data_IF_107709370712
#
_entry.id   IF_107709370712
#
_cell.length_a   1.000
_cell.length_b   1.000
_cell.length_c   1.000
_cell.angle_alpha   90.00
_cell.angle_beta   90.00
_cell.angle_gamma   90.00
#
_symmetry.space_group_name_H-M   'P 1'
#
loop_
_entity.id
_entity.type
_entity.pdbx_description
1 polymer ?
#
# COMPACT_ATOMS: atom_id res chain seq x y z
N UNK A 1 -15.93 3.74 -26.16
CA UNK A 1 -15.24 3.12 -26.38
C UNK A 1 -14.29 1.69 -26.01
N UNK A 2 -14.35 1.73 -24.93
CA UNK A 2 -13.70 0.87 -23.98
C UNK A 2 -14.29 -0.61 -23.86
N UNK A 3 -15.55 0.09 -23.80
CA UNK A 3 -16.34 -1.74 -23.45
C UNK A 3 -16.49 -2.13 -25.13
N UNK A 4 -16.16 -1.24 -26.37
CA UNK A 4 -15.84 -2.65 -27.53
C UNK A 4 -14.70 -2.57 -27.17
N UNK A 5 -13.78 -2.58 -26.98
CA UNK A 5 -12.61 -3.42 -26.72
C UNK A 5 -12.58 -4.63 -26.09
N UNK A 6 -13.32 -4.81 -25.42
CA UNK A 6 -13.11 -5.80 -24.07
C UNK A 6 -14.08 -7.23 -25.02
N UNK A 7 -15.01 -6.52 -26.22
CA UNK A 7 -15.48 -7.79 -27.15
C UNK A 7 -14.75 -8.59 -27.92
N UNK A 8 -13.33 -7.63 -28.86
CA UNK A 8 -12.57 -8.29 -29.93
C UNK A 8 -11.83 -9.29 -29.07
N UNK A 9 -11.85 -10.32 -29.41
CA UNK A 9 -11.04 -11.39 -28.64
C UNK A 9 -9.26 -11.64 -29.11
N UNK A 10 -9.11 -10.57 -28.90
CA UNK A 10 -7.36 -10.30 -29.31
C UNK A 10 -6.71 -10.55 -27.67
N UNK A 11 -6.34 -11.78 -27.08
CA UNK A 11 -6.03 -12.42 -26.10
C UNK A 11 -4.41 -12.04 -26.30
N UNK A 12 -3.76 -10.58 -26.16
CA UNK A 12 -1.97 -10.30 -26.73
C UNK A 12 -1.95 -9.18 -25.81
N UNK A 13 -2.39 -8.32 -25.60
CA UNK A 13 -1.66 -6.73 -24.54
C UNK A 13 -2.29 -6.81 -23.20
N UNK A 14 -2.28 -7.45 -22.04
CA UNK A 14 -2.30 -6.86 -21.19
C UNK A 14 -1.01 -6.47 -20.61
N UNK A 15 -1.05 -5.37 -20.53
CA UNK A 15 0.14 -4.77 -19.67
C UNK A 15 0.15 -5.36 -18.66
N UNK A 16 1.55 -5.90 -18.35
CA UNK A 16 1.98 -6.69 -16.82
C UNK A 16 1.84 -5.76 -16.09
N UNK A 17 0.89 -5.07 -15.68
CA UNK A 17 0.97 -4.06 -14.13
C UNK A 17 0.92 -5.29 -13.05
N UNK A 18 2.51 -5.64 -12.66
CA UNK A 18 2.31 -6.40 -12.02
C UNK A 18 1.46 -6.74 -10.00
N UNK A 19 0.79 -5.99 -10.23
CA UNK A 19 -0.49 -5.81 -8.85
C UNK A 19 -1.27 -5.61 -8.97
N UNK A 20 -2.04 -6.23 -9.79
CA UNK A 20 -3.49 -5.76 -10.34
C UNK A 20 -5.05 -5.56 -10.08
N UNK A 21 -5.10 -5.80 -8.93
CA UNK A 21 -6.48 -5.77 -7.98
C UNK A 21 -6.59 -4.76 -7.41
N UNK A 22 -5.86 -4.39 -7.13
CA UNK A 22 -6.55 -3.05 -6.21
C UNK A 22 -6.54 -1.61 -7.05
N UNK A 23 -5.77 -1.72 -7.96
CA UNK A 23 -6.20 -0.21 -9.17
C UNK A 23 -7.15 -0.79 -10.04
N UNK A 24 -7.43 -1.69 -10.56
CA UNK A 24 -8.86 -1.84 -11.04
C UNK A 24 -10.09 -1.75 -10.30
N UNK A 25 -10.04 -1.57 -8.67
CA UNK A 25 -11.04 -1.20 -8.06
C UNK A 25 -11.06 0.23 -7.71
N UNK A 26 -9.67 0.80 -7.58
CA UNK A 26 -9.78 2.27 -7.72
C UNK A 26 -10.05 3.06 -9.04
N UNK A 27 -10.11 2.51 -10.37
CA UNK A 27 -10.22 3.07 -11.50
C UNK A 27 -12.07 2.67 -11.45
N UNK A 28 -13.05 1.95 -11.26
CA UNK A 28 -14.29 1.53 -11.16
C UNK A 28 -14.72 2.82 -10.50
N UNK A 29 -14.11 2.84 -9.43
CA UNK A 29 -14.60 4.31 -9.10
C UNK A 29 -14.48 6.05 -9.50
N UNK A 30 -13.60 5.50 -10.16
CA UNK A 30 -12.59 7.03 -10.94
C UNK A 30 -13.70 7.49 -11.93
N UNK A 31 -14.31 6.54 -12.87
CA UNK A 31 -15.08 6.73 -13.83
C UNK A 31 -16.18 7.44 -13.64
N UNK A 32 -17.05 7.70 -12.64
CA UNK A 32 -17.78 7.98 -12.69
C UNK A 32 -18.55 9.71 -12.54
N UNK A 33 -17.88 10.58 -12.92
CA UNK A 33 -17.65 12.08 -13.24
C UNK A 33 -16.93 12.52 -14.44
N UNK A 34 -17.81 12.96 -14.99
CA UNK A 34 -18.21 13.31 -16.74
C UNK A 34 -16.86 14.93 -17.31
N UNK A 35 -16.00 15.09 -16.28
CA UNK A 35 -14.93 15.95 -16.16
C UNK A 35 -13.49 15.56 -15.56
N UNK A 36 -12.70 14.59 -16.17
CA UNK A 36 -11.38 14.74 -16.10
C UNK A 36 -10.46 15.24 -16.87
N UNK A 37 -9.62 15.87 -16.42
CA UNK A 37 -8.54 16.29 -17.29
C UNK A 37 -7.19 15.54 -17.00
N UNK A 38 -7.16 14.60 -18.20
CA UNK A 38 -6.03 13.51 -18.16
C UNK A 38 -4.90 13.97 -18.61
N UNK A 39 -3.95 14.56 -18.19
CA UNK A 39 -2.56 14.25 -18.73
C UNK A 39 -2.40 13.21 -19.55
N UNK A 40 -1.37 13.42 -20.61
CA UNK A 40 -1.19 12.58 -22.22
C UNK A 40 -0.16 11.49 -21.17
N UNK A 41 -0.43 10.13 -22.01
CA UNK A 41 0.09 8.80 -21.16
C UNK A 41 1.54 9.26 -21.77
N UNK A 42 3.12 9.12 -21.58
CA UNK A 42 4.06 9.02 -22.21
C UNK A 42 4.51 7.94 -21.72
N UNK A 43 4.31 6.44 -22.81
CA UNK A 43 4.97 5.06 -22.56
C UNK A 43 6.77 5.04 -22.26
N UNK A 44 6.56 5.19 -20.96
CA UNK A 44 7.75 4.75 -20.34
C UNK A 44 7.83 3.19 -19.90
N UNK A 45 7.68 2.66 -20.97
CA UNK A 45 8.64 0.81 -20.77
C UNK A 45 9.49 0.74 -20.68
N UNK A 46 10.33 1.65 -20.24
CA UNK A 46 11.95 1.10 -20.00
C UNK A 46 12.53 1.36 -18.35
N UNK A 47 12.79 0.44 -17.89
CA UNK A 47 13.73 0.38 -16.49
C UNK A 47 14.42 1.35 -16.93
N UNK A 48 14.17 2.36 -16.99
CA UNK A 48 15.65 3.30 -16.44
C UNK A 48 15.69 3.25 -15.09
N UNK A 49 17.17 3.35 -14.81
CA UNK A 49 17.24 3.69 -13.15
C UNK A 49 16.73 4.79 -13.28
N UNK A 50 16.04 5.27 -12.49
CA UNK A 50 15.38 6.93 -12.03
C UNK A 50 17.19 7.30 -10.96
N UNK A 51 17.50 8.13 -11.72
CA UNK A 51 18.36 9.19 -10.89
C UNK A 51 17.32 9.89 -10.02
N UNK A 52 17.32 9.77 -8.50
CA UNK A 52 17.05 10.40 -7.50
C UNK A 52 17.90 11.14 -7.46
N UNK A 53 17.23 12.34 -7.58
CA UNK A 53 17.95 13.87 -6.94
C UNK A 53 18.41 13.76 -5.52
N UNK A 54 19.42 14.46 -4.77
CA UNK A 54 19.89 14.20 -3.28
C UNK A 54 18.94 15.62 -2.83
N UNK A 55 17.67 16.30 -3.22
CA UNK A 55 17.13 17.10 -2.72
C UNK A 55 15.65 16.71 -3.23
N UNK A 56 14.21 16.28 -2.66
CA UNK A 56 13.65 16.32 -3.20
C UNK A 56 12.49 16.93 -2.39
N UNK A 57 10.81 17.56 -2.98
CA UNK A 57 9.70 17.58 -2.90
C UNK A 57 9.21 16.37 -1.31
N UNK A 58 8.90 16.85 -0.36
CA UNK A 58 8.38 15.80 0.82
C UNK A 58 6.49 15.97 0.72
N UNK A 59 6.10 14.71 0.50
CA UNK A 59 4.95 14.90 0.61
C UNK A 59 4.58 13.99 1.89
N UNK A 60 3.95 14.72 3.20
CA UNK A 60 3.59 14.20 4.27
C UNK A 60 2.44 12.98 4.47
N UNK A 61 2.55 11.88 4.72
CA UNK A 61 1.22 11.35 4.75
C UNK A 61 0.97 11.03 6.04
N UNK A 62 -0.36 11.02 6.12
CA UNK A 62 -1.38 10.46 7.60
C UNK A 62 -0.80 9.52 8.50
N UNK A 63 -1.66 8.64 7.38
CA UNK A 63 -1.67 7.37 8.08
C UNK A 63 -1.43 5.88 7.18
N UNK A 64 -0.60 6.18 6.20
CA UNK A 64 -0.50 5.46 4.91
C UNK A 64 0.95 5.71 4.71
N UNK A 65 1.61 4.35 4.62
CA UNK A 65 2.83 3.95 4.42
C UNK A 65 2.86 3.31 2.93
N UNK A 66 3.29 3.93 2.41
CA UNK A 66 4.30 3.49 0.83
C UNK A 66 5.20 2.80 0.51
N UNK A 67 5.51 1.44 0.14
CA UNK A 67 6.29 0.76 -0.12
C UNK A 67 6.75 0.90 -1.35
N UNK A 68 8.01 0.46 -1.91
CA UNK A 68 9.15 0.16 -2.96
C UNK A 68 8.33 -0.77 -3.47
N UNK A 69 8.20 -0.22 -5.23
CA UNK A 69 7.24 -1.06 -6.00
C UNK A 69 6.18 -1.61 -6.24
N UNK A 70 5.28 -1.01 -5.21
CA UNK A 70 3.85 -0.86 -4.77
C UNK A 70 3.55 0.37 -5.56
N UNK A 71 2.08 -0.19 -5.70
CA UNK A 71 1.33 0.99 -6.75
C UNK A 71 0.31 1.48 -5.62
N UNK A 72 -0.30 2.54 -5.27
CA UNK A 72 -0.89 3.13 -4.35
C UNK A 72 -1.86 4.83 -4.92
N UNK A 73 -3.34 4.72 -4.95
CA UNK A 73 -3.96 5.72 -5.03
C UNK A 73 -3.95 6.52 -3.93
N UNK A 74 -3.82 7.93 -4.75
CA UNK A 74 -3.74 8.88 -2.65
C UNK A 74 -4.69 10.06 -3.14
N UNK A 75 -5.19 10.54 -2.18
CA UNK A 75 -5.87 11.64 -2.08
C UNK A 75 -4.90 13.04 -1.64
N UNK A 76 -4.85 14.12 -1.89
CA UNK A 76 -4.23 14.95 -1.63
C UNK A 76 -5.08 16.37 -1.81
N UNK A 77 -5.27 16.91 -0.61
CA UNK A 77 -6.66 18.37 -0.56
C UNK A 77 -5.79 19.37 0.37
N UNK A 78 -4.61 19.49 0.80
CA UNK A 78 -3.79 20.30 1.22
C UNK A 78 -2.92 21.79 0.43
N UNK A 79 -3.03 22.52 0.44
CA UNK A 79 -2.83 23.46 -0.62
C UNK A 79 -1.27 23.46 -0.59
N UNK A 80 -0.87 23.35 -0.14
CA UNK A 80 1.37 23.21 0.10
C UNK A 80 1.30 22.24 -0.37
N UNK A 81 0.58 21.15 -0.42
CA UNK A 81 0.55 19.41 -1.13
C UNK A 81 0.36 19.58 -1.87
N UNK A 82 -0.92 19.95 -2.69
CA UNK A 82 -1.50 20.27 -3.67
C UNK A 82 -0.47 21.11 -4.62
N UNK A 83 0.02 22.40 -4.25
CA UNK A 83 1.11 23.44 -4.89
C UNK A 83 2.32 22.48 -5.15
N UNK A 84 2.56 21.51 -4.23
CA UNK A 84 4.22 20.16 -4.68
C UNK A 84 4.14 19.38 -5.86
N UNK A 85 2.61 19.42 -5.60
CA UNK A 85 2.23 18.04 -6.61
C UNK A 85 2.23 18.37 -8.42
N UNK A 86 1.81 19.67 -8.36
CA UNK A 86 1.05 20.36 -9.74
C UNK A 86 3.32 20.96 -10.12
N UNK A 87 3.55 21.11 -9.10
CA UNK A 87 5.38 21.54 -9.45
C UNK A 87 5.86 20.49 -9.81
N UNK A 88 5.58 19.34 -9.12
CA UNK A 88 6.66 17.88 -9.29
C UNK A 88 5.86 17.55 -10.86
N UNK A 89 4.80 17.43 -10.78
CA UNK A 89 4.31 16.80 -12.22
C UNK A 89 5.12 17.76 -13.38
N UNK A 90 4.89 19.03 -12.97
CA UNK A 90 6.08 20.12 -14.26
C UNK A 90 7.36 19.86 -14.60
N UNK A 91 8.16 19.29 -13.28
CA UNK A 91 9.45 18.71 -13.20
C UNK A 91 9.63 16.95 -13.55
N UNK A 92 10.54 16.46 -12.39
CA UNK A 92 11.03 14.95 -12.76
C UNK A 92 9.25 13.98 -12.53
N UNK A 93 8.36 14.47 -11.91
CA UNK A 93 7.63 13.73 -11.31
C UNK A 93 7.88 12.96 -10.38
N UNK A 94 9.15 13.01 -9.66
CA UNK A 94 9.65 12.67 -8.46
C UNK A 94 9.51 13.24 -7.47
N UNK A 95 8.76 12.40 -6.07
CA UNK A 95 8.11 13.11 -4.59
C UNK A 95 8.72 11.72 -3.88
N UNK A 96 9.01 12.77 -2.74
CA UNK A 96 9.56 11.61 -1.59
C UNK A 96 8.48 11.75 -0.65
N UNK A 97 8.14 10.43 -0.34
CA UNK A 97 7.13 10.31 0.54
C UNK A 97 7.37 9.53 2.00
N UNK A 98 6.86 10.55 2.46
CA UNK A 98 7.24 10.59 4.28
C UNK A 98 6.03 10.24 5.30
N UNK A 99 5.99 8.95 5.86
CA UNK A 99 4.83 9.36 6.73
C UNK A 99 4.48 10.14 8.12
N UNK A 100 3.75 10.62 8.62
CA UNK A 100 3.93 11.04 10.45
C UNK A 100 3.66 10.72 10.97
N UNK A 101 4.72 11.19 12.33
CA UNK A 101 4.66 10.31 13.32
C UNK A 101 3.26 10.36 14.35
N UNK A 102 2.59 11.70 13.97
CA UNK A 102 1.37 12.00 14.29
C UNK A 102 0.31 12.33 13.25
N UNK A 103 -0.71 11.51 13.16
CA UNK A 103 -1.70 11.96 11.63
C UNK A 103 -2.31 13.36 12.30
N UNK A 104 -2.57 13.97 13.45
CA UNK A 104 -3.12 15.39 13.63
C UNK A 104 -2.45 16.50 13.38
N UNK A 105 -0.90 16.92 12.37
CA UNK A 105 -0.15 17.64 12.54
C UNK A 105 -0.71 17.77 10.96
N UNK A 106 -0.48 19.82 10.80
CA UNK A 106 -1.13 20.28 9.41
C UNK A 106 0.20 20.71 9.24
N UNK A 107 1.36 20.81 9.70
CA UNK A 107 2.34 21.32 8.81
C UNK A 107 3.53 20.78 9.94
N UNK A 108 3.96 19.37 9.62
CA UNK A 108 5.25 18.58 10.22
C UNK A 108 6.22 19.06 10.56
N UNK A 109 7.32 19.27 11.08
CA UNK A 109 8.93 19.12 11.40
C UNK A 109 9.56 18.06 11.30
N UNK A 110 10.45 18.06 10.90
CA UNK A 110 11.65 17.30 10.67
C UNK A 110 11.14 15.83 11.57
N UNK A 111 11.22 16.41 12.80
CA UNK A 111 11.00 15.31 14.32
C UNK A 111 9.51 14.77 14.05
N UNK A 112 8.75 15.30 13.36
CA UNK A 112 7.22 14.44 13.41
C UNK A 112 7.14 13.52 12.09
N UNK A 113 7.96 13.33 11.40
CA UNK A 113 8.16 12.20 10.00
C UNK A 113 9.01 10.89 10.55
N UNK A 114 8.69 10.26 9.90
CA UNK A 114 9.62 9.49 10.36
C UNK A 114 10.97 9.33 9.40
N UNK A 115 11.93 9.00 9.50
CA UNK A 115 13.15 9.20 8.74
C UNK A 115 13.33 8.20 7.71
N UNK A 116 12.75 7.12 7.38
CA UNK A 116 12.43 6.63 6.15
C UNK A 116 11.46 6.39 5.97
N UNK A 117 11.45 6.97 4.10
CA UNK A 117 10.61 7.06 3.18
C UNK A 117 10.83 6.44 2.24
N UNK A 118 10.01 6.95 1.12
CA UNK A 118 9.97 6.09 -0.24
C UNK A 118 9.72 7.10 -1.50
N UNK A 119 11.19 7.27 -2.28
CA UNK A 119 11.16 8.02 -4.01
C UNK A 119 10.23 7.10 -4.61
N UNK A 120 9.00 8.55 -4.79
CA UNK A 120 8.04 7.86 -5.18
C UNK A 120 7.76 8.50 -7.29
N UNK A 121 7.30 7.80 -8.40
CA UNK A 121 7.23 8.22 -8.99
C UNK A 121 5.50 8.46 -8.92
N UNK A 122 5.36 10.04 -9.63
CA UNK A 122 3.20 10.27 -10.03
C UNK A 122 3.54 9.94 -11.66
N UNK A 123 2.43 8.78 -11.92
CA UNK A 123 2.06 8.46 -13.16
C UNK A 123 0.97 8.99 -13.50
N UNK A 124 -0.14 9.08 -12.75
CA UNK A 124 -1.73 9.60 -13.46
C UNK A 124 -1.67 10.78 -12.20
N UNK A 125 -2.49 12.16 -12.36
CA UNK A 125 -3.08 13.11 -11.86
C UNK A 125 -4.67 13.61 -12.45
N UNK A 126 -5.44 13.21 -11.42
CA UNK A 126 -6.79 13.89 -11.96
C UNK A 126 -7.27 15.13 -10.94
N UNK A 127 -7.69 16.52 -11.25
CA UNK A 127 -8.39 17.28 -10.55
C UNK A 127 -9.74 17.15 -10.41
N UNK A 128 -9.96 17.20 -9.01
CA UNK A 128 -11.37 17.28 -9.04
C UNK A 128 -12.34 18.42 -8.62
N UNK A 129 -13.54 18.73 -9.40
CA UNK A 129 -13.89 20.42 -8.79
C UNK A 129 -13.91 20.94 -7.72
N UNK A 130 -13.66 19.87 -6.50
CA UNK A 130 -13.33 20.42 -5.11
C UNK A 130 -11.45 20.90 -4.99
N UNK A 131 -11.00 20.65 -5.81
CA UNK A 131 -9.77 21.34 -5.95
C UNK A 131 -8.90 20.41 -5.18
N UNK A 132 -9.28 18.90 -4.57
CA UNK A 132 -8.43 17.97 -3.93
C UNK A 132 -7.90 17.32 -5.76
N UNK A 133 -6.66 16.56 -5.38
CA UNK A 133 -5.34 15.89 -6.54
C UNK A 133 -6.06 14.63 -5.98
N UNK A 134 -6.37 13.34 -6.64
CA UNK A 134 -6.35 12.01 -6.68
C UNK A 134 -5.08 11.85 -7.69
N UNK A 135 -4.16 10.88 -7.19
CA UNK A 135 -2.86 10.51 -7.50
C UNK A 135 -2.89 9.14 -7.64
N UNK A 136 -2.25 8.55 -8.84
CA UNK A 136 -1.67 6.90 -9.16
C UNK A 136 -0.26 7.39 -8.65
N UNK A 137 -0.04 6.73 -7.62
CA UNK A 137 1.63 6.85 -7.49
C UNK A 137 2.53 5.43 -7.22
N UNK A 138 3.86 5.46 -7.41
CA UNK A 138 4.37 4.19 -7.53
C UNK A 138 5.63 4.42 -6.97
N UNK A 139 6.32 3.69 -5.68
CA UNK A 139 7.06 3.55 -5.06
C UNK A 139 8.28 3.15 -5.44
N UNK A 140 9.55 3.91 -5.70
CA UNK A 140 10.60 3.53 -6.66
C UNK A 140 11.65 2.41 -5.46
N UNK A 141 11.98 3.56 -4.67
CA UNK A 141 13.66 3.09 -3.44
C UNK A 141 12.69 3.44 -2.40
N UNK A 142 13.78 3.17 -1.49
CA UNK A 142 13.87 3.25 0.18
C UNK A 142 14.44 4.68 -0.12
N UNK A 143 14.17 5.65 1.10
CA UNK A 143 15.12 7.47 1.02
C UNK A 143 14.95 7.33 2.37
N UNK A 144 16.27 7.67 2.98
CA UNK A 144 16.55 7.96 3.95
C UNK A 144 16.63 10.25 4.32
N UNK A 145 15.33 10.44 5.32
CA UNK A 145 15.66 11.71 5.06
C UNK A 145 16.07 12.66 6.16
N UNK A 146 17.46 13.11 5.36
CA UNK A 146 18.56 13.26 6.38
C UNK A 146 18.50 15.09 7.04
N UNK A 147 17.48 15.69 6.34
CA UNK A 147 17.49 16.95 6.53
C UNK A 147 16.69 18.31 5.63
N UNK A 148 15.26 18.94 6.58
CA UNK A 148 14.62 19.11 6.19
C UNK A 148 14.97 20.89 5.70
N UNK A 149 15.06 21.54 4.28
CA UNK A 149 15.75 22.65 3.69
C UNK A 149 14.86 23.58 4.00
N UNK A 150 13.55 23.65 3.86
CA UNK A 150 12.57 24.28 3.48
C UNK A 150 11.01 24.05 3.88
N UNK A 151 10.56 24.22 4.74
CA UNK A 151 9.08 24.11 5.26
C UNK A 151 8.10 24.92 4.07
N UNK A 152 8.18 26.17 3.65
CA UNK A 152 7.07 26.90 2.96
C UNK A 152 7.80 27.14 1.45
N UNK A 153 7.20 26.93 0.13
CA UNK A 153 5.57 26.72 0.20
C UNK A 153 5.03 25.43 0.60
N UNK A 154 6.10 24.29 0.56
CA UNK A 154 5.93 22.77 0.97
C UNK A 154 7.35 22.37 1.37
N UNK A 155 7.38 21.52 1.86
CA UNK A 155 8.53 20.61 2.33
C UNK A 155 9.38 20.30 1.76
N UNK A 156 10.81 20.54 1.28
CA UNK A 156 11.85 20.16 0.84
C UNK A 156 12.50 19.86 1.61
N UNK A 157 13.47 18.25 1.38
CA UNK A 157 14.75 17.58 1.73
C UNK A 157 15.46 17.30 1.41
N UNK A 158 16.35 17.06 1.93
CA UNK A 158 17.43 16.67 1.39
C UNK A 158 17.35 14.97 2.13
N UNK A 159 17.77 13.81 0.78
CA UNK A 159 17.37 12.77 1.04
C UNK A 159 18.34 11.97 0.52
N UNK A 160 18.92 10.83 0.83
CA UNK A 160 19.59 9.91 -0.27
C UNK A 160 18.93 8.46 0.44
N UNK A 161 19.54 7.68 -0.82
CA UNK A 161 18.59 6.16 -0.89
C UNK A 161 19.26 5.48 -0.04
N UNK A 162 18.31 4.35 0.54
CA UNK A 162 18.35 3.27 1.57
C UNK A 162 19.09 2.60 0.53
N UNK A 163 20.14 2.20 0.67
CA UNK A 163 20.25 0.88 0.18
C UNK A 163 19.74 -0.61 0.80
N UNK A 164 19.47 -1.52 0.34
CA UNK A 164 19.74 -2.67 1.26
C UNK A 164 20.44 -3.28 1.42
N UNK A 165 20.35 -3.99 2.95
CA UNK A 165 21.66 -4.82 3.87
C UNK A 165 20.86 -6.41 3.13
N UNK A 166 22.03 -7.16 2.37
CA UNK A 166 22.22 -8.68 2.30
C UNK A 166 22.74 -9.08 3.07
N UNK A 167 23.00 -9.62 4.00
CA UNK A 167 24.31 -10.24 4.54
C UNK A 167 23.90 -11.58 3.79
N UNK A 168 25.86 -11.82 3.48
CA UNK A 168 26.22 -12.74 2.79
C UNK A 168 26.17 -14.62 3.22
N UNK A 169 26.02 -14.44 4.05
CA UNK A 169 25.80 -15.89 4.82
C UNK A 169 24.39 -16.58 5.04
N UNK A 170 23.47 -15.66 4.71
CA UNK A 170 22.03 -16.02 5.10
C UNK A 170 20.76 -17.08 4.13
N UNK A 171 21.81 -17.07 3.10
CA UNK A 171 20.60 -17.35 1.87
C UNK A 171 19.69 -18.70 2.61
N UNK A 172 20.33 -19.56 2.79
CA UNK A 172 19.26 -20.90 3.55
C UNK A 172 18.30 -20.36 4.54
N UNK A 173 18.83 -19.22 5.40
CA UNK A 173 17.53 -18.66 6.36
C UNK A 173 16.69 -17.63 5.77
N UNK A 174 17.34 -16.78 5.02
CA UNK A 174 16.33 -16.29 3.91
C UNK A 174 15.15 -17.40 3.38
N UNK A 175 15.36 -18.53 2.53
CA UNK A 175 14.61 -19.31 1.91
C UNK A 175 13.59 -19.81 2.59
N UNK A 176 13.93 -20.37 3.78
CA UNK A 176 13.47 -20.96 4.87
C UNK A 176 12.31 -20.02 5.12
N UNK A 177 13.12 -18.43 5.40
CA UNK A 177 11.47 -17.56 5.83
C UNK A 177 10.85 -17.06 4.74
N UNK A 178 11.45 -17.28 3.71
CA UNK A 178 10.31 -16.84 2.39
C UNK A 178 8.91 -17.80 2.21
N UNK A 179 9.53 -19.29 3.03
CA UNK A 179 8.53 -19.95 3.07
C UNK A 179 7.77 -19.75 3.66
N UNK A 180 7.89 -19.80 5.18
CA UNK A 180 7.22 -19.12 5.98
C UNK A 180 6.00 -18.73 6.17
N UNK A 181 6.55 -17.17 5.66
CA UNK A 181 5.93 -15.86 5.43
C UNK A 181 4.90 -16.09 4.40
N UNK A 182 5.41 -16.84 2.91
CA UNK A 182 4.48 -17.07 2.14
C UNK A 182 3.36 -17.80 2.69
N UNK A 183 3.16 -19.28 3.62
CA UNK A 183 2.22 -20.34 3.76
C UNK A 183 1.77 -19.26 5.15
N UNK A 184 1.97 -18.29 6.06
CA UNK A 184 1.73 -17.78 7.26
C UNK A 184 0.63 -16.40 6.14
N UNK A 185 0.88 -15.77 5.15
CA UNK A 185 0.11 -15.14 4.33
C UNK A 185 -1.17 -15.92 3.28
N UNK A 186 -1.04 -16.88 2.91
CA UNK A 186 -1.60 -17.87 2.50
C UNK A 186 -2.79 -17.71 3.65
N UNK A 187 -2.43 -18.10 4.76
CA UNK A 187 -3.55 -18.15 5.82
C UNK A 187 -3.84 -17.08 6.33
N UNK A 188 -3.74 -15.66 6.99
CA UNK A 188 -3.92 -14.70 6.65
C UNK A 188 -5.13 -14.43 5.72
N UNK A 189 -4.81 -14.02 4.24
CA UNK A 189 -5.49 -14.74 3.39
C UNK A 189 -7.03 -15.20 3.30
N UNK A 190 -7.02 -16.41 3.81
CA UNK A 190 -8.31 -17.35 3.85
C UNK A 190 -9.04 -17.33 4.81
N UNK A 191 -8.72 -16.52 5.75
CA UNK A 191 -9.08 -15.88 7.42
C UNK A 191 -9.55 -14.54 7.42
N UNK A 192 -9.41 -13.78 5.87
CA UNK A 192 -9.65 -12.41 5.76
C UNK A 192 -10.51 -12.52 4.72
N UNK A 193 -11.67 -12.15 4.98
CA UNK A 193 -12.57 -11.07 3.56
C UNK A 193 -12.31 -9.98 3.02
N UNK A 194 -11.13 -9.49 3.73
CA UNK A 194 -10.14 -8.30 2.75
C UNK A 194 -9.87 -8.39 1.88
N UNK A 195 -9.23 -9.40 1.93
CA UNK A 195 -7.82 -9.94 1.23
C UNK A 195 -8.54 -10.82 0.09
N UNK A 196 -7.71 -10.69 -1.33
CA UNK A 196 -8.37 -11.39 -2.79
C UNK A 196 -7.41 -12.56 -2.56
N UNK A 197 -7.97 -13.78 -2.96
CA UNK A 197 -7.08 -14.90 -3.76
C UNK A 197 -5.77 -15.09 -4.00
N UNK A 198 -6.22 -13.73 -4.94
CA UNK A 198 -5.17 -13.51 -6.20
C UNK A 198 -3.35 -12.97 -5.87
N UNK A 199 -3.96 -12.15 -4.33
CA UNK A 199 -2.48 -11.75 -3.78
C UNK A 199 -1.80 -13.21 -3.03
N UNK A 200 -2.08 -13.95 -3.22
CA UNK A 200 -1.37 -15.42 -3.31
C UNK A 200 -0.32 -15.73 -3.99
N UNK A 201 -1.25 -15.57 -5.57
CA UNK A 201 -0.69 -15.98 -6.32
C UNK A 201 0.67 -15.20 -7.04
N UNK A 202 0.32 -13.79 -6.64
CA UNK A 202 1.40 -12.81 -6.81
C UNK A 202 2.34 -12.86 -5.62
N UNK A 203 2.66 -13.44 -4.48
CA UNK A 203 3.84 -13.51 -3.49
C UNK A 203 4.30 -14.35 -3.73
N UNK A 204 3.72 -15.21 -4.37
CA UNK A 204 4.41 -16.88 -5.02
C UNK A 204 5.47 -16.56 -6.21
N UNK A 205 4.82 -15.56 -7.11
CA UNK A 205 5.96 -15.24 -8.15
C UNK A 205 7.00 -14.38 -7.29
N UNK A 206 7.22 -13.71 -6.63
CA UNK A 206 8.12 -13.17 -6.05
C UNK A 206 9.32 -13.80 -5.65
N UNK A 207 10.40 -13.30 -5.86
CA UNK A 207 11.38 -14.62 -5.69
C UNK A 207 12.37 -13.67 -4.62
N UNK A 208 13.08 -12.26 -5.04
CA UNK A 208 13.06 -11.07 -4.29
C UNK A 208 12.84 -11.42 -3.10
N UNK A 209 13.66 -11.90 -1.80
CA UNK A 209 13.26 -11.69 -0.61
C UNK A 209 12.75 -10.36 0.33
N UNK A 210 13.52 -9.15 -0.03
CA UNK A 210 12.85 -7.83 -0.01
C UNK A 210 11.98 -7.10 -0.66
N UNK A 211 11.59 -7.38 -1.73
CA UNK A 211 10.55 -7.24 -2.81
C UNK A 211 9.31 -8.05 -2.33
N UNK A 212 9.59 -9.23 -1.30
CA UNK A 212 8.40 -10.53 -1.15
C UNK A 212 7.95 -9.49 0.39
N UNK A 213 8.94 -9.03 1.19
CA UNK A 213 8.31 -8.51 2.45
C UNK A 213 7.68 -7.12 1.92
N UNK A 214 7.99 -6.32 1.40
CA UNK A 214 7.32 -5.34 0.83
C UNK A 214 5.81 -5.56 0.50
N UNK A 215 6.09 -6.25 -0.66
CA UNK A 215 4.54 -6.79 -1.35
C UNK A 215 3.46 -6.81 -0.04
N UNK A 216 3.73 -8.02 0.39
CA UNK A 216 3.21 -8.53 1.57
C UNK A 216 2.53 -7.34 2.50
N UNK A 217 3.53 -6.26 3.07
CA UNK A 217 3.41 -5.45 4.27
C UNK A 217 2.77 -4.83 3.75
N UNK A 218 2.63 -4.06 2.28
CA UNK A 218 1.46 -3.04 1.48
C UNK A 218 0.34 -3.90 1.52
N UNK A 219 0.28 -5.33 1.55
CA UNK A 219 -1.27 -5.63 0.97
C UNK A 219 -1.84 -5.61 2.27
N UNK A 220 -1.41 -6.10 3.31
CA UNK A 220 -1.83 -5.95 5.20
C UNK A 220 -2.82 -4.75 5.57
N UNK A 221 -4.11 -4.37 4.84
CA UNK A 221 -4.82 -3.29 5.36
C UNK A 221 -4.84 -3.50 6.57
N UNK A 222 -5.30 -4.34 7.87
CA UNK A 222 -5.20 -4.36 8.92
C UNK A 222 -3.96 -3.73 9.82
N UNK A 223 -3.11 -4.09 9.86
CA UNK A 223 -2.27 -3.66 10.40
C UNK A 223 -1.49 -2.31 10.86
N UNK A 224 -1.08 -2.23 11.96
CA UNK A 224 -1.39 -0.70 11.93
C UNK A 224 0.32 0.27 11.40
N UNK A 225 -0.08 1.34 11.15
CA UNK A 225 0.68 1.94 10.23
C UNK A 225 2.09 2.26 10.82
N UNK A 226 2.64 2.24 12.03
CA UNK A 226 3.78 2.00 13.03
C UNK A 226 4.32 0.94 12.69
N UNK A 227 3.61 -0.19 12.64
CA UNK A 227 4.24 -1.50 12.17
C UNK A 227 4.87 -1.36 10.70
N UNK A 228 3.99 -0.81 9.71
CA UNK A 228 4.22 -0.95 8.05
C UNK A 228 5.39 -0.23 8.45
N UNK A 229 5.76 1.41 8.87
CA UNK A 229 6.87 1.67 9.01
C UNK A 229 7.96 1.10 9.51
N UNK A 230 8.03 0.39 10.35
CA UNK A 230 8.96 -0.37 11.17
C UNK A 230 9.28 -1.06 10.33
N UNK A 231 8.55 -2.05 9.26
CA UNK A 231 9.03 -3.16 8.19
C UNK A 231 9.42 -2.49 7.17
N UNK A 232 9.29 -1.07 6.71
CA UNK A 232 9.52 -0.39 6.05
C UNK A 232 10.95 0.50 5.81
N UNK A 233 11.50 0.44 7.38
CA UNK A 233 12.91 1.59 8.25
C UNK A 233 13.60 0.04 8.34
N UNK A 234 13.84 -1.21 8.20
CA UNK A 234 14.18 -2.20 8.54
C UNK A 234 15.32 -2.65 7.08
N UNK A 235 16.32 -1.67 7.59
CA UNK A 235 16.69 -1.98 5.80
C UNK A 235 18.03 -3.90 5.78
N UNK A 236 17.94 -4.26 6.71
CA UNK A 236 18.77 -5.58 6.80
C UNK A 236 17.44 -6.36 6.25
N UNK A 237 17.27 -7.17 4.97
CA UNK A 237 16.19 -7.79 4.42
C UNK A 237 16.07 -9.12 5.52
N UNK A 238 17.08 -9.88 6.15
CA UNK A 238 16.98 -10.79 6.90
C UNK A 238 15.74 -10.35 8.12
N UNK A 239 16.12 -9.28 8.71
CA UNK A 239 15.64 -9.02 9.96
C UNK A 239 14.36 -8.09 9.43
N UNK A 240 14.17 -7.53 8.36
CA UNK A 240 12.92 -7.21 7.97
C UNK A 240 11.92 -8.59 7.70
N UNK A 241 12.35 -9.88 6.85
CA UNK A 241 11.65 -10.85 7.19
C UNK A 241 10.88 -11.12 8.54
N UNK A 242 12.01 -11.41 9.17
CA UNK A 242 11.71 -11.49 10.28
C UNK A 242 10.40 -11.18 10.86
N UNK A 243 10.53 -9.76 10.99
CA UNK A 243 9.50 -8.40 11.61
C UNK A 243 8.17 -9.02 11.15
N UNK A 244 8.11 -9.14 9.81
CA UNK A 244 6.96 -9.68 8.92
C UNK A 244 6.61 -10.77 9.60
N UNK A 245 7.03 -11.46 9.56
CA UNK A 245 6.77 -13.31 10.03
C UNK A 245 6.25 -12.90 11.27
N UNK A 246 6.71 -12.13 12.32
CA UNK A 246 5.95 -12.57 13.58
C UNK A 246 4.90 -11.13 13.74
N UNK A 247 4.63 -10.39 12.51
CA UNK A 247 3.55 -9.93 12.54
C UNK A 247 2.35 -10.86 11.62
N UNK A 248 2.39 -11.40 10.84
CA UNK A 248 1.46 -12.22 10.33
C UNK A 248 1.51 -13.00 10.76
N UNK A 249 2.07 -13.76 11.60
CA UNK A 249 1.47 -15.33 12.78
C UNK A 249 0.83 -14.08 13.86
N UNK A 250 0.90 -12.75 14.16
CA UNK A 250 -0.19 -12.08 15.12
C UNK A 250 -1.36 -11.86 14.21
N UNK A 251 -1.17 -10.92 13.43
CA UNK A 251 -2.69 -11.24 12.45
C UNK A 251 -3.29 -12.45 12.33
N UNK A 252 -2.70 -13.64 12.11
CA UNK A 252 -3.57 -14.28 11.85
C UNK A 252 -4.16 -15.23 13.00
N UNK A 253 -3.66 -14.93 14.21
CA UNK A 253 -4.16 -15.31 15.71
C UNK A 253 -5.70 -14.47 15.94
N UNK A 254 -5.02 -12.95 15.25
CA UNK A 254 -6.35 -11.96 15.70
C UNK A 254 -7.17 -12.54 14.88
N UNK A 255 -7.02 -12.78 13.89
CA UNK A 255 -8.19 -13.05 12.50
C UNK A 255 -8.96 -14.56 13.18
N UNK A 256 -7.90 -15.26 13.37
CA UNK A 256 -8.79 -16.71 13.93
C UNK A 256 -9.69 -16.56 15.05
N UNK A 257 -8.88 -15.66 16.17
CA UNK A 257 -10.08 -15.57 17.36
C UNK A 257 -10.97 -14.68 16.84
N UNK A 258 -10.98 -13.41 16.02
CA UNK A 258 -12.46 -12.72 15.38
C UNK A 258 -13.47 -13.75 15.07
N UNK A 259 -13.01 -14.73 14.04
CA UNK A 259 -13.42 -15.85 13.17
C UNK A 259 -14.44 -16.72 14.37
N UNK A 260 -13.79 -16.98 15.65
CA UNK A 260 -14.10 -17.79 16.89
C UNK A 260 -15.64 -17.16 17.71
N UNK A 261 -15.17 -16.00 17.82
CA UNK A 261 -16.04 -15.08 18.09
C UNK A 261 -17.21 -14.90 17.42
N UNK A 262 -17.17 -14.57 16.66
CA UNK A 262 -18.31 -14.20 15.21
C UNK A 262 -19.20 -15.36 14.94
N UNK A 263 -18.33 -17.16 15.33
CA UNK A 263 -19.38 -18.10 15.22
C UNK A 263 -20.28 -18.28 16.57
N UNK A 264 -19.60 -18.10 17.29
CA UNK A 264 -20.09 -18.63 19.01
C UNK A 264 -21.34 -17.41 19.25
N UNK A 265 -21.16 -16.28 18.59
CA UNK A 265 -22.47 -15.49 18.20
C UNK A 265 -23.69 -15.38 17.35
N UNK A 266 -23.11 -15.86 16.69
CA UNK A 266 -24.14 -16.64 15.92
C UNK A 266 -24.83 -17.54 16.17
N UNK A 267 -23.80 -18.36 16.50
CA UNK A 267 -24.59 -19.53 17.47
C UNK A 267 -25.66 -19.22 18.44
N UNK A 268 -25.40 -18.36 19.05
CA UNK A 268 -26.50 -18.05 20.25
C UNK A 268 -27.38 -17.19 19.89
N UNK A 269 -27.46 -16.36 18.69
CA UNK A 269 -28.51 -15.66 18.19
C UNK A 269 -29.29 -16.94 17.51
N UNK A 270 -28.37 -17.61 17.06
CA UNK A 270 -29.64 -19.16 16.37
C UNK A 270 -30.19 -19.62 17.16
N UNK A 271 -30.18 -19.94 18.82
CA UNK A 271 -30.79 -20.50 19.56
C UNK A 271 -31.72 -19.66 20.26
N UNK A 272 -31.52 -18.63 20.66
CA UNK A 272 -32.52 -17.93 20.83
C UNK A 272 -33.94 -17.17 19.71
N UNK A 273 -33.10 -17.10 18.65
CA UNK A 273 -34.25 -17.27 17.51
C UNK A 273 -35.21 -18.84 17.37
N UNK A 274 -34.73 -19.59 17.28
CA UNK A 274 -35.36 -21.25 17.66
C UNK A 274 -36.06 -21.06 19.09
N UNK A 275 -35.53 -20.83 20.36
CA UNK A 275 -36.38 -20.99 21.41
C UNK A 275 -37.51 -20.08 20.82
N UNK A 276 -37.32 -18.66 20.79
CA UNK A 276 -38.94 -17.37 20.18
C UNK A 276 -39.47 -18.33 19.66
N UNK A 277 -39.06 -18.66 18.14
CA UNK A 277 -40.37 -19.20 17.58
C UNK A 277 -41.07 -20.61 18.20
N UNK A 278 -40.21 -21.06 18.86
CA UNK A 278 -40.97 -22.46 19.46
C UNK A 278 -41.80 -21.88 20.38
N UNK A 279 -41.49 -21.48 21.53
CA UNK A 279 -42.52 -20.14 22.45
C UNK A 279 -43.21 -19.66 21.65
N UNK A 280 -43.52 -19.60 20.44
CA UNK A 280 -44.77 -19.03 19.59
C UNK A 280 -45.94 -20.14 19.11
N UNK A 281 -45.08 -20.99 18.24
CA UNK A 281 -45.80 -21.78 18.06
C UNK A 281 -46.34 -22.93 19.31
N UNK A 282 -46.11 -22.72 20.81
CA UNK A 282 -46.73 -23.30 21.48
C UNK A 282 -47.92 -22.32 22.31
N UNK A 283 -47.99 -21.11 21.70
CA UNK A 283 -48.55 -20.02 22.38
C UNK A 283 -50.04 -20.10 21.34
N UNK A 284 -49.77 -20.69 20.05
CA UNK A 284 -50.75 -20.66 19.20
C UNK A 284 -51.63 -22.51 19.31
N UNK A 285 -51.18 -23.09 20.09
CA UNK A 285 -52.13 -24.51 19.94
C UNK A 285 -52.59 -24.40 21.88
#
# INVERSE_FOLDING_TARGET
>A
EVARLLSDGNSGRYCRFGYGVSVLQAWENLTMSDELEVLPEEDSDSEVPVSIPPELPVLPLRDTVLFPNSFMPLAVARDSSVQLIEEAIAGSRLVGVFTQLKPGTEEPTQEELYAVGTATHIHKMFKLPDGTLRLIVQGQARLHLDEVLETKPYIRGRVRVAEEILGVSDRLEIDALQRNIKGNFQQVISLSPLLSDDLQALAENIADAGKLADFIASSLTTIQTSTKQQVLGTLDVRERMEELNRTLIKEREVLELGSKIQSEVQSEVGKTQREYLLREQMKAI
#
